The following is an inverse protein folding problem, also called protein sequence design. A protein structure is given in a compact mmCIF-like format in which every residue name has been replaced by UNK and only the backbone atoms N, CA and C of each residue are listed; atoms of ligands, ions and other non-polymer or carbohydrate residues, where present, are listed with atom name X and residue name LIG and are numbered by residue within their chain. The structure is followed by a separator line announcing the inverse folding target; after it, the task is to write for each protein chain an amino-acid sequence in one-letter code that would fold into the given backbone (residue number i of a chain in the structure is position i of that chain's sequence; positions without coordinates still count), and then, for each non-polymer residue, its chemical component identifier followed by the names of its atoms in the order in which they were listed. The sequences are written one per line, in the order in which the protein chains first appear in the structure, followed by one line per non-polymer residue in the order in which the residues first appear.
data_IF_133612506457
#
_entry.id   IF_133612506457
#
_cell.length_a   1.000
_cell.length_b   1.000
_cell.length_c   1.000
_cell.angle_alpha   90.00
_cell.angle_beta   90.00
_cell.angle_gamma   90.00
#
_symmetry.space_group_name_H-M   'P 1'
#
loop_
_entity.id
_entity.type
_entity.pdbx_description
1 polymer ?
#
# COMPACT_ATOMS: atom_id res chain seq x y z
N UNK A 1 31.33 -22.04 -15.32
CA UNK A 1 30.58 -23.13 -15.45
C UNK A 1 29.42 -22.44 -14.93
N UNK A 2 28.02 -21.92 -15.05
CA UNK A 2 26.47 -21.89 -14.70
C UNK A 2 26.24 -23.16 -14.04
N UNK A 3 26.00 -23.26 -12.65
CA UNK A 3 24.77 -24.30 -12.32
C UNK A 3 23.89 -23.55 -11.71
N UNK A 4 22.76 -23.17 -11.85
CA UNK A 4 21.94 -22.08 -11.10
C UNK A 4 21.43 -23.29 -9.96
N UNK A 5 20.41 -22.57 -8.97
CA UNK A 5 19.40 -23.00 -8.26
C UNK A 5 18.48 -22.75 -7.56
N UNK A 6 17.49 -21.81 -7.86
CA UNK A 6 16.25 -21.91 -7.64
C UNK A 6 15.58 -21.03 -6.20
N UNK A 7 14.84 -20.20 -6.26
CA UNK A 7 14.36 -19.31 -5.48
C UNK A 7 13.27 -20.29 -4.80
N UNK A 8 12.81 -20.86 -3.52
CA UNK A 8 12.36 -21.13 -2.91
C UNK A 8 11.52 -20.54 -1.67
N UNK A 9 10.70 -19.03 -2.02
CA UNK A 9 10.59 -18.71 -0.92
C UNK A 9 8.81 -18.82 -0.56
N UNK A 10 8.40 -20.09 -0.11
CA UNK A 10 7.46 -20.52 0.41
C UNK A 10 6.94 -19.07 1.26
N UNK A 11 5.17 -19.44 1.42
CA UNK A 11 4.45 -18.46 2.19
C UNK A 11 4.92 -18.39 3.81
N UNK A 12 5.64 -17.30 4.44
CA UNK A 12 5.54 -17.85 5.88
C UNK A 12 4.17 -17.88 6.63
N UNK A 13 3.67 -19.29 6.74
CA UNK A 13 2.76 -19.20 7.52
C UNK A 13 3.47 -18.50 9.00
N UNK A 14 2.35 -17.56 9.31
CA UNK A 14 2.31 -17.12 10.50
C UNK A 14 1.94 -17.60 11.56
N UNK A 15 2.63 -19.21 11.94
CA UNK A 15 2.11 -20.09 13.25
C UNK A 15 1.89 -19.18 14.30
N UNK A 16 0.81 -19.61 14.91
CA UNK A 16 0.46 -18.75 16.05
C UNK A 16 1.48 -18.93 17.28
N UNK A 17 2.03 -17.97 18.06
CA UNK A 17 2.72 -18.04 19.06
C UNK A 17 2.72 -19.17 20.07
N UNK A 18 3.50 -20.00 20.46
CA UNK A 18 3.64 -20.50 21.71
C UNK A 18 2.89 -19.65 22.78
N UNK A 19 2.32 -20.00 23.61
CA UNK A 19 2.61 -19.48 24.68
C UNK A 19 3.25 -19.61 25.93
N UNK A 20 3.66 -17.95 26.45
CA UNK A 20 5.08 -18.45 26.83
C UNK A 20 6.06 -18.06 26.80
N UNK A 21 6.39 -17.81 25.29
CA UNK A 21 8.18 -17.44 24.66
C UNK A 21 7.87 -15.84 24.47
N UNK A 22 8.44 -15.18 25.56
CA UNK A 22 8.88 -13.81 25.40
C UNK A 22 9.47 -13.56 24.07
N UNK A 23 9.30 -12.50 22.93
CA UNK A 23 10.30 -12.54 21.86
C UNK A 23 11.44 -11.66 22.59
N UNK A 24 12.62 -12.46 22.27
CA UNK A 24 13.73 -11.86 22.25
C UNK A 24 14.31 -10.65 21.10
N UNK A 25 14.61 -9.57 21.46
CA UNK A 25 15.12 -8.12 20.78
C UNK A 25 15.92 -9.10 19.44
N UNK A 26 16.20 -9.95 19.60
CA UNK A 26 17.92 -11.14 18.36
C UNK A 26 16.96 -11.55 17.77
N UNK A 27 15.37 -12.15 18.26
CA UNK A 27 14.11 -12.61 17.19
C UNK A 27 14.03 -11.75 15.94
N UNK A 28 14.07 -10.39 15.83
CA UNK A 28 13.79 -9.41 15.08
C UNK A 28 14.65 -8.54 14.18
N UNK A 29 16.26 -9.59 14.20
CA UNK A 29 17.15 -8.68 13.77
C UNK A 29 17.44 -9.63 12.62
N UNK A 30 17.17 -8.86 11.07
CA UNK A 30 17.05 -9.86 10.42
C UNK A 30 18.60 -9.26 9.48
N UNK A 31 20.08 -10.08 9.22
CA UNK A 31 21.10 -9.96 8.43
C UNK A 31 20.47 -9.89 6.68
N UNK A 32 20.79 -8.57 6.17
CA UNK A 32 20.37 -8.78 4.54
C UNK A 32 22.08 -8.16 4.62
N UNK A 33 22.60 -8.86 3.09
CA UNK A 33 23.71 -8.28 2.41
C UNK A 33 23.40 -6.96 1.55
N UNK A 34 24.03 -6.33 1.45
CA UNK A 34 23.66 -5.00 1.06
C UNK A 34 24.55 -5.28 -0.40
N UNK A 35 24.49 -5.17 -1.81
CA UNK A 35 25.14 -4.82 -2.56
C UNK A 35 24.91 -3.14 -3.60
N UNK A 36 26.09 -2.54 -3.22
CA UNK A 36 26.45 -1.34 -3.21
C UNK A 36 26.46 -0.86 -4.80
N UNK A 37 25.50 -0.23 -5.41
CA UNK A 37 26.29 -0.03 -7.26
C UNK A 37 26.92 1.27 -7.15
N UNK A 38 28.15 0.91 -8.09
CA UNK A 38 29.26 2.76 -8.25
C UNK A 38 28.38 3.75 -8.21
N UNK A 39 28.38 4.80 -7.97
CA UNK A 39 28.20 6.02 -8.47
C UNK A 39 27.98 6.39 -10.27
N UNK A 40 26.91 6.81 -10.70
CA UNK A 40 27.09 7.06 -12.28
C UNK A 40 27.88 8.08 -12.81
N UNK A 41 29.28 8.51 -13.31
CA UNK A 41 30.34 8.55 -13.96
C UNK A 41 29.60 10.53 -14.03
N UNK A 42 30.81 11.37 -13.45
CA UNK A 42 30.04 12.79 -13.65
C UNK A 42 29.18 13.14 -12.38
N UNK A 43 29.23 12.14 -11.54
CA UNK A 43 28.16 12.68 -10.08
C UNK A 43 29.58 12.83 -8.78
N UNK A 44 29.15 13.95 -8.75
CA UNK A 44 30.17 14.58 -7.47
C UNK A 44 29.05 13.68 -5.99
N UNK A 45 30.01 13.02 -5.10
CA UNK A 45 29.42 12.33 -4.09
C UNK A 45 29.29 13.76 -3.12
N UNK A 46 29.99 14.31 -3.27
CA UNK A 46 29.97 15.25 -1.65
C UNK A 46 29.02 16.52 -2.59
N UNK A 47 28.48 16.82 -3.63
CA UNK A 47 27.48 18.14 -3.85
C UNK A 47 26.15 17.08 -3.77
N UNK A 48 26.12 15.74 -4.12
CA UNK A 48 24.74 15.24 -3.68
C UNK A 48 24.51 15.06 -1.92
N UNK A 49 25.70 14.76 -1.10
CA UNK A 49 25.74 15.15 0.53
C UNK A 49 25.17 16.64 1.25
N UNK A 50 26.07 17.26 0.05
CA UNK A 50 25.26 18.80 0.30
C UNK A 50 23.95 19.03 -0.06
N UNK A 51 23.55 18.61 -1.05
CA UNK A 51 22.36 18.64 -1.72
C UNK A 51 21.06 18.16 -0.44
N UNK A 52 21.29 16.79 -0.37
CA UNK A 52 20.50 16.41 0.85
C UNK A 52 20.27 16.56 2.33
N UNK A 53 22.00 17.07 2.69
CA UNK A 53 21.94 17.64 3.72
C UNK A 53 21.27 19.14 4.17
N UNK A 54 21.28 19.48 2.92
CA UNK A 54 20.43 21.04 2.80
C UNK A 54 18.60 20.69 2.77
N UNK A 55 18.38 19.46 2.00
CA UNK A 55 16.86 19.44 2.10
C UNK A 55 16.88 18.89 3.31
N UNK A 56 17.29 17.98 4.16
CA UNK A 56 17.23 17.53 5.91
C UNK A 56 16.91 18.60 6.73
N UNK A 57 17.74 19.54 6.45
CA UNK A 57 17.80 20.83 7.32
C UNK A 57 16.46 21.75 7.11
N UNK A 58 16.09 21.21 5.99
CA UNK A 58 14.90 22.24 5.53
C UNK A 58 13.25 21.83 5.84
N UNK A 59 13.70 20.44 5.65
CA UNK A 59 12.68 19.56 6.02
C UNK A 59 11.93 19.23 8.00
N UNK A 60 13.36 19.51 8.36
CA UNK A 60 13.71 19.56 10.07
C UNK A 60 13.17 21.25 10.27
N UNK A 61 13.85 21.79 9.58
CA UNK A 61 12.82 23.60 9.90
C UNK A 61 11.76 23.44 9.86
N UNK A 62 11.41 22.56 8.70
CA UNK A 62 9.76 22.92 8.48
C UNK A 62 8.48 21.82 9.61
N UNK A 63 9.41 22.05 10.74
CA UNK A 63 8.71 20.16 11.73
C UNK A 63 7.05 20.40 11.82
N UNK A 64 6.48 19.49 11.02
CA UNK A 64 4.84 19.49 11.16
C UNK A 64 4.67 19.48 12.88
N UNK A 65 4.02 20.00 12.92
CA UNK A 65 3.43 19.60 14.26
C UNK A 65 2.95 18.55 15.07
N UNK A 66 3.99 17.56 15.72
CA UNK A 66 3.42 16.24 15.77
C UNK A 66 2.64 16.42 17.24
N UNK A 67 1.79 15.60 17.53
CA UNK A 67 0.33 16.08 17.96
C UNK A 67 0.97 15.57 19.51
N UNK A 68 2.23 14.63 19.62
CA UNK A 68 2.73 14.12 20.97
C UNK A 68 2.14 13.18 21.64
N UNK A 69 2.89 12.60 22.23
CA UNK A 69 2.35 11.11 23.04
C UNK A 69 0.66 11.41 24.06
N UNK A 70 0.49 12.16 24.60
CA UNK A 70 -0.22 12.64 25.55
C UNK A 70 -1.28 13.00 24.38
N UNK A 71 -1.59 13.39 23.78
CA UNK A 71 -2.72 13.97 22.42
C UNK A 71 -3.40 12.52 21.79
N UNK A 72 -2.43 11.94 21.26
CA UNK A 72 -2.57 10.75 20.88
C UNK A 72 -3.56 9.94 21.71
N UNK A 73 -3.02 9.76 22.62
CA UNK A 73 -3.85 8.70 23.82
C UNK A 73 -4.88 9.85 24.48
N UNK A 74 -5.35 10.96 24.20
CA UNK A 74 -6.36 11.23 24.76
C UNK A 74 -7.43 11.57 23.59
N UNK A 75 -7.17 10.92 22.23
CA UNK A 75 -7.98 10.79 20.88
C UNK A 75 -8.84 9.75 21.43
N UNK A 76 -10.39 9.73 21.56
CA UNK A 76 -11.11 8.39 21.71
C UNK A 76 -10.94 7.40 20.96
N UNK A 77 -11.04 6.37 20.61
CA UNK A 77 -10.04 5.02 19.55
C UNK A 77 -11.50 5.12 18.94
N UNK A 78 -12.95 5.35 19.07
CA UNK A 78 -13.87 5.32 18.33
C UNK A 78 -14.11 6.90 17.32
N UNK A 79 -13.04 7.75 17.59
CA UNK A 79 -12.87 9.09 16.91
C UNK A 79 -13.07 9.07 15.29
N UNK A 80 -14.32 8.81 14.24
CA UNK A 80 -14.29 9.16 13.48
C UNK A 80 -13.80 10.42 12.47
N UNK A 81 -12.59 10.87 11.86
CA UNK A 81 -12.09 11.75 11.19
C UNK A 81 -13.24 12.80 10.84
N UNK A 82 -13.51 13.95 11.38
CA UNK A 82 -14.46 15.05 11.27
C UNK A 82 -14.18 15.44 10.04
N UNK A 83 -12.91 15.80 9.54
CA UNK A 83 -12.78 15.88 7.99
C UNK A 83 -11.56 15.21 8.03
N UNK A 84 -11.71 15.08 6.34
CA UNK A 84 -10.40 13.83 5.79
C UNK A 84 -9.55 14.85 5.12
N UNK A 85 -8.49 14.64 5.65
CA UNK A 85 -7.30 15.73 5.34
C UNK A 85 -7.27 15.70 3.57
N UNK A 86 -6.67 16.89 2.83
CA UNK A 86 -6.66 16.93 1.54
C UNK A 86 -4.93 17.40 1.51
N UNK A 87 -4.14 17.00 2.76
CA UNK A 87 -3.12 17.33 1.75
C UNK A 87 -2.55 17.09 0.33
N UNK A 88 -1.82 17.56 -0.14
CA UNK A 88 -1.08 16.67 -1.78
C UNK A 88 -0.86 15.54 -1.39
N UNK A 89 -0.91 14.83 -2.54
CA UNK A 89 -0.97 13.06 -2.70
C UNK A 89 0.55 13.12 -2.51
N UNK A 90 1.52 12.28 -1.61
CA UNK A 90 2.92 11.85 -2.19
C UNK A 90 2.51 11.29 -3.64
N UNK A 91 3.79 11.60 -3.85
CA UNK A 91 4.45 11.80 -4.94
C UNK A 91 5.02 10.32 -5.64
N UNK A 92 3.89 9.14 -5.52
CA UNK A 92 4.58 7.41 -5.30
C UNK A 92 3.98 7.62 -6.67
N UNK A 93 5.24 7.19 -7.56
CA UNK A 93 5.21 6.35 -8.67
C UNK A 93 4.66 6.73 -9.98
N UNK A 94 4.08 7.58 -9.80
CA UNK A 94 3.06 7.92 -11.70
C UNK A 94 3.93 10.15 -11.59
N UNK A 95 5.01 9.76 -11.09
CA UNK A 95 5.96 11.14 -11.35
C UNK A 95 6.05 12.13 -12.41
N UNK A 96 4.95 11.76 -13.16
CA UNK A 96 4.46 12.83 -14.51
C UNK A 96 2.92 13.15 -14.54
N UNK A 97 2.47 14.46 -15.01
CA UNK A 97 1.12 14.20 -15.47
C UNK A 97 0.57 13.31 -16.57
N UNK A 98 1.57 13.19 -16.98
CA UNK A 98 1.11 12.14 -18.44
C UNK A 98 0.53 10.82 -17.61
N UNK A 99 1.34 10.63 -16.90
CA UNK A 99 1.23 8.89 -16.05
C UNK A 99 0.05 9.08 -15.78
N UNK A 100 -0.52 10.03 -15.17
CA UNK A 100 -1.10 10.33 -13.97
C UNK A 100 -3.08 10.54 -14.82
N UNK A 101 -2.39 11.36 -15.86
CA UNK A 101 -4.13 11.08 -16.56
C UNK A 101 -4.30 9.61 -17.25
N UNK A 102 -2.95 9.08 -17.40
CA UNK A 102 -3.75 7.60 -18.44
C UNK A 102 -4.06 6.74 -17.11
N UNK A 103 -3.47 6.71 -15.99
CA UNK A 103 -3.75 5.77 -14.76
C UNK A 103 -5.50 6.32 -14.45
N UNK A 104 -5.63 7.66 -14.31
CA UNK A 104 -7.12 8.52 -14.31
C UNK A 104 -8.19 7.40 -15.39
N UNK A 105 -7.27 7.40 -16.63
CA UNK A 105 -8.46 6.86 -17.70
C UNK A 105 -8.43 5.32 -17.74
N UNK A 106 -7.49 4.68 -17.24
CA UNK A 106 -7.66 2.75 -16.64
C UNK A 106 -8.33 2.85 -15.31
N UNK A 107 -8.42 3.62 -14.45
CA UNK A 107 -9.70 3.87 -13.51
C UNK A 107 -11.23 3.92 -13.68
N UNK A 108 -11.47 4.94 -14.77
CA UNK A 108 -12.30 5.48 -15.38
C UNK A 108 -13.12 4.18 -16.30
N UNK A 109 -12.12 3.52 -16.90
CA UNK A 109 -12.65 2.21 -17.93
C UNK A 109 -12.93 0.83 -16.86
N UNK A 110 -11.98 0.89 -15.86
CA UNK A 110 -12.32 -0.45 -14.93
C UNK A 110 -13.52 -0.03 -14.15
N UNK A 111 -13.62 1.32 -13.56
CA UNK A 111 -15.06 1.67 -12.41
C UNK A 111 -16.30 1.33 -13.40
N UNK A 112 -16.30 1.34 -14.98
CA UNK A 112 -17.10 1.83 -15.50
C UNK A 112 -17.72 -0.21 -16.11
N UNK A 113 -16.75 -0.78 -16.35
CA UNK A 113 -17.18 -2.33 -16.61
C UNK A 113 -17.19 -2.62 -15.19
N UNK A 114 -16.62 -2.44 -14.36
CA UNK A 114 -16.97 -2.98 -13.02
C UNK A 114 -18.97 -2.44 -12.19
N UNK A 115 -18.95 -1.79 -12.82
CA UNK A 115 -20.35 -1.36 -12.57
C UNK A 115 -21.39 -1.84 -13.46
N UNK A 116 -20.71 -1.69 -14.87
CA UNK A 116 -21.75 -3.02 -15.50
C UNK A 116 -22.29 -4.35 -14.82
N UNK A 117 -21.05 -5.19 -14.56
CA UNK A 117 -20.86 -6.13 -14.22
C UNK A 117 -21.54 -6.52 -12.78
N UNK A 118 -21.78 -5.28 -11.74
CA UNK A 118 -22.76 -5.27 -10.48
C UNK A 118 -24.00 -5.06 -10.82
N UNK A 119 -24.08 -4.33 -12.08
CA UNK A 119 -25.67 -4.44 -12.31
C UNK A 119 -26.27 -5.21 -12.67
N UNK A 120 -25.61 -6.27 -13.67
CA UNK A 120 -25.98 -7.48 -14.07
C UNK A 120 -26.06 -8.66 -13.06
N UNK A 121 -24.99 -8.41 -11.74
CA UNK A 121 -24.92 -9.69 -10.91
C UNK A 121 -26.09 -9.28 -9.61
N UNK A 122 -26.62 -7.79 -9.76
CA UNK A 122 -27.76 -7.59 -8.87
C UNK A 122 -29.02 -7.87 -9.06
N UNK A 123 -29.58 -7.78 -10.55
CA UNK A 123 -30.47 -8.43 -11.37
C UNK A 123 -30.50 -9.77 -11.53
N UNK A 124 -29.50 -10.50 -10.56
CA UNK A 124 -29.37 -11.99 -10.88
C UNK A 124 -28.66 -13.13 -11.65
N UNK A 125 -28.47 -11.71 -12.91
CA UNK A 125 -26.91 -12.63 -13.45
C UNK A 125 -25.91 -13.27 -13.17
N UNK A 126 -26.07 -14.35 -12.76
CA UNK A 126 -24.58 -14.85 -11.62
C UNK A 126 -23.27 -15.27 -12.60
N UNK A 127 -23.77 -15.10 -13.83
CA UNK A 127 -22.79 -16.04 -14.82
C UNK A 127 -21.63 -14.60 -15.38
N UNK A 128 -21.88 -13.32 -14.69
CA UNK A 128 -21.27 -12.61 -15.23
C UNK A 128 -19.95 -12.04 -14.36
N UNK A 129 -18.90 -11.93 -15.41
CA UNK A 129 -18.02 -11.83 -15.36
C UNK A 129 -17.44 -10.63 -14.95
N UNK A 130 -16.98 -10.36 -14.13
CA UNK A 130 -15.95 -9.25 -13.17
C UNK A 130 -14.37 -9.17 -14.07
N UNK A 131 -13.84 -7.83 -13.50
CA UNK A 131 -13.04 -7.05 -13.99
C UNK A 131 -12.23 -8.04 -13.42
N UNK A 132 -10.19 -8.30 -13.74
CA UNK A 132 -9.54 -9.54 -13.25
C UNK A 132 -9.39 -8.57 -11.58
N UNK A 133 -9.35 -9.29 -10.45
CA UNK A 133 -8.56 -8.72 -9.84
C UNK A 133 -9.53 -8.01 -8.96
N UNK A 134 -10.79 -7.91 -8.57
CA UNK A 134 -12.16 -7.81 -8.15
C UNK A 134 -12.85 -9.16 -7.64
N UNK A 135 -13.50 -8.68 -6.15
CA UNK A 135 -14.34 -9.07 -5.86
C UNK A 135 -15.76 -8.89 -6.33
N UNK A 136 -16.65 -9.80 -6.46
CA UNK A 136 -18.07 -9.18 -7.03
C UNK A 136 -18.80 -9.30 -5.06
N UNK A 137 -19.85 -8.08 -5.51
CA UNK A 137 -20.41 -7.07 -4.17
C UNK A 137 -20.75 -8.51 -3.86
N UNK A 138 -21.22 -8.33 -2.07
CA UNK A 138 -21.73 -9.25 -1.24
C UNK A 138 -23.38 -8.91 -1.73
N UNK A 139 -23.71 -10.24 -1.94
CA UNK A 139 -25.47 -10.30 -2.01
C UNK A 139 -25.92 -10.72 -0.96
N UNK A 140 -26.78 -10.24 -0.19
CA UNK A 140 -27.41 -11.01 1.06
C UNK A 140 -28.55 -11.66 0.05
N UNK A 141 -28.46 -13.16 0.58
CA UNK A 141 -29.47 -13.76 0.08
C UNK A 141 -30.66 -13.36 1.48
N UNK A 142 -31.55 -12.51 1.17
CA UNK A 142 -32.77 -12.62 1.87
C UNK A 142 -32.77 -14.36 2.02
N UNK A 143 -32.78 -15.36 2.84
CA UNK A 143 -33.81 -16.28 3.25
C UNK A 143 -34.87 -16.34 3.27
N UNK A 144 -35.53 -16.48 1.99
CA UNK A 144 -37.02 -16.42 2.13
C UNK A 144 -37.25 -16.42 0.50
N UNK A 145 -36.48 -16.63 -0.34
CA UNK A 145 -37.39 -16.24 -1.50
C UNK A 145 -36.88 -17.50 -2.71
N UNK A 146 -36.84 -18.53 -2.31
CA UNK A 146 -36.74 -19.91 -3.08
C UNK A 146 -38.36 -19.80 -4.05
N UNK A 147 -38.46 -19.31 -5.28
CA UNK A 147 -39.67 -19.59 -5.76
C UNK A 147 -39.73 -20.76 -6.19
N UNK A 148 -40.44 -22.07 -5.52
CA UNK A 148 -40.95 -23.07 -6.23
C UNK A 148 -41.44 -22.68 -8.15
#
# INVERSE_FOLDING_TARGET
MLAASRIESGPRVLGKAEPGLEPRREDFIETEILELAPLPAGVDAQEIEREVSEEEKALLAKKPHVLGRDAILARPFDGQPTKTDRSWRPLCHASTNKRWFEYLEQVRAFRALYACASAAFRVGKMSVVFPPWTFRPWTYVRQGLIAT
#
